data_IF_762794146706
#
_entry.id   IF_762794146706
#
_cell.length_a   1.000
_cell.length_b   1.000
_cell.length_c   1.000
_cell.angle_alpha   90.00
_cell.angle_beta   90.00
_cell.angle_gamma   90.00
#
_symmetry.space_group_name_H-M   'P 1'
#
loop_
_entity.id
_entity.type
_entity.pdbx_description
1 polymer ?
#
# COMPACT_ATOMS: atom_id res chain seq x y z
N UNK A 1 -39.40 91.00 -14.76
CA UNK A 1 -38.07 90.61 -15.05
C UNK A 1 -38.08 89.07 -14.00
N UNK A 2 -38.21 88.31 -14.67
CA UNK A 2 -38.12 86.68 -14.00
C UNK A 2 -36.86 86.19 -13.94
N UNK A 3 -36.71 85.54 -12.74
CA UNK A 3 -35.58 84.76 -12.66
C UNK A 3 -35.91 83.86 -11.69
N UNK A 4 -36.38 81.77 -12.24
CA UNK A 4 -36.93 81.64 -11.38
C UNK A 4 -35.74 80.22 -10.95
N UNK A 5 -35.92 79.78 -9.99
CA UNK A 5 -35.04 78.86 -9.23
C UNK A 5 -35.05 77.51 -9.31
N UNK A 6 -34.17 76.93 -10.47
CA UNK A 6 -34.38 75.52 -10.62
C UNK A 6 -33.60 74.99 -9.65
N UNK A 7 -34.41 74.30 -8.65
CA UNK A 7 -33.55 73.16 -8.06
C UNK A 7 -33.03 71.65 -8.43
N UNK A 8 -31.94 72.45 -8.49
CA UNK A 8 -30.85 70.93 -8.64
C UNK A 8 -30.73 69.85 -7.18
N UNK A 9 -31.31 69.00 -7.90
CA UNK A 9 -31.58 67.58 -7.00
C UNK A 9 -30.09 66.73 -7.30
N UNK A 10 -29.14 66.72 -6.48
CA UNK A 10 -28.06 66.41 -6.36
C UNK A 10 -28.49 64.36 -6.23
N UNK A 11 -28.16 63.87 -7.23
CA UNK A 11 -28.38 62.40 -7.31
C UNK A 11 -27.44 61.60 -6.12
N UNK A 12 -27.38 62.14 -4.80
CA UNK A 12 -26.65 61.04 -3.94
C UNK A 12 -26.81 60.15 -4.05
N UNK A 13 -27.96 59.46 -3.85
CA UNK A 13 -28.34 57.98 -3.75
C UNK A 13 -26.85 57.33 -4.89
N UNK A 14 -27.45 57.27 -5.87
CA UNK A 14 -25.89 56.70 -7.17
C UNK A 14 -24.56 56.31 -6.88
N UNK A 15 -24.21 57.26 -6.07
CA UNK A 15 -22.45 56.72 -5.62
C UNK A 15 -23.04 55.91 -4.03
N UNK A 16 -23.55 56.34 -3.17
CA UNK A 16 -23.84 55.88 -2.39
C UNK A 16 -24.11 54.05 -1.88
N UNK A 17 -24.91 53.41 -3.80
CA UNK A 17 -24.93 52.42 -3.95
C UNK A 17 -23.88 51.47 -4.70
N UNK A 18 -23.19 52.10 -5.36
CA UNK A 18 -22.03 51.61 -5.71
C UNK A 18 -21.10 51.24 -5.06
N UNK A 19 -20.70 51.99 -3.97
CA UNK A 19 -20.05 51.67 -2.93
C UNK A 19 -19.99 50.48 -2.12
N UNK A 20 -21.38 50.22 -1.82
CA UNK A 20 -21.91 49.17 -0.72
C UNK A 20 -22.52 48.04 -2.06
N UNK A 21 -22.60 47.80 -3.27
CA UNK A 21 -22.15 47.09 -3.92
C UNK A 21 -20.74 46.83 -4.56
N UNK A 22 -19.93 47.15 -4.48
CA UNK A 22 -18.56 46.61 -4.52
C UNK A 22 -18.35 46.22 -3.26
N UNK A 23 -18.45 46.71 -2.22
CA UNK A 23 -17.94 46.42 -0.77
C UNK A 23 -18.59 44.48 -0.74
N UNK A 24 -20.18 44.47 -0.85
CA UNK A 24 -20.36 43.20 -0.83
C UNK A 24 -19.93 42.19 -1.66
N UNK A 25 -19.55 42.68 -2.80
CA UNK A 25 -19.01 41.51 -3.71
C UNK A 25 -17.49 41.48 -3.13
N UNK A 26 -16.53 42.31 -2.96
CA UNK A 26 -15.39 41.79 -2.15
C UNK A 26 -15.61 40.91 -0.88
N UNK A 27 -16.56 40.77 -0.46
CA UNK A 27 -17.23 40.66 0.87
C UNK A 27 -17.56 39.02 0.43
N UNK A 28 -18.58 38.58 -0.22
CA UNK A 28 -18.89 37.65 -1.11
C UNK A 28 -17.51 37.07 -1.82
N UNK A 29 -16.79 37.67 -2.85
CA UNK A 29 -15.23 37.05 -2.88
C UNK A 29 -14.07 36.32 -2.39
N UNK A 30 -14.21 37.04 -0.67
CA UNK A 30 -13.18 36.68 0.72
C UNK A 30 -14.80 35.20 1.17
N UNK A 31 -15.44 35.47 1.19
CA UNK A 31 -16.34 33.94 1.91
C UNK A 31 -16.21 32.93 0.58
N UNK A 32 -16.37 32.95 -0.16
CA UNK A 32 -16.13 32.04 -1.32
C UNK A 32 -14.74 31.35 -1.28
N UNK A 33 -13.69 32.32 -1.34
CA UNK A 33 -11.94 31.91 -0.80
C UNK A 33 -12.12 31.12 -0.09
N UNK A 34 -12.31 31.35 1.08
CA UNK A 34 -12.54 31.06 2.25
C UNK A 34 -13.07 29.52 2.59
N UNK A 35 -14.24 29.49 1.67
CA UNK A 35 -15.55 28.36 1.51
C UNK A 35 -14.45 27.28 0.55
N UNK A 36 -13.61 27.74 -0.21
CA UNK A 36 -12.43 26.73 -1.44
C UNK A 36 -11.37 26.45 -0.81
N UNK A 37 -10.68 27.30 0.35
CA UNK A 37 -9.79 27.06 1.65
C UNK A 37 -9.86 25.75 2.14
N UNK A 38 -10.68 25.66 2.81
CA UNK A 38 -11.57 24.99 3.71
C UNK A 38 -11.84 23.19 2.86
N UNK A 39 -12.62 23.78 2.01
CA UNK A 39 -12.71 22.52 0.86
C UNK A 39 -11.66 21.47 0.85
N UNK A 40 -10.41 21.97 0.28
CA UNK A 40 -9.00 21.54 -0.12
C UNK A 40 -8.50 21.28 1.25
N UNK A 41 -8.52 21.79 2.06
CA UNK A 41 -8.02 21.34 3.33
C UNK A 41 -8.60 19.61 4.00
N UNK A 42 -9.88 19.83 4.20
CA UNK A 42 -10.71 19.05 4.39
C UNK A 42 -10.44 17.54 3.55
N UNK A 43 -10.15 17.90 2.18
CA UNK A 43 -9.70 16.60 1.36
C UNK A 43 -8.30 15.97 1.79
N UNK A 44 -7.82 16.68 1.63
CA UNK A 44 -6.42 16.36 2.18
C UNK A 44 -5.90 15.54 3.38
N UNK A 45 -6.72 15.89 4.23
CA UNK A 45 -6.56 15.50 5.51
C UNK A 45 -7.14 13.75 5.69
N UNK A 46 -8.65 14.05 4.94
CA UNK A 46 -9.11 12.74 4.63
C UNK A 46 -8.17 11.71 3.52
N UNK A 47 -7.49 12.10 3.03
CA UNK A 47 -6.41 11.13 2.28
C UNK A 47 -5.68 10.89 3.20
N UNK A 48 -5.06 11.42 4.00
CA UNK A 48 -3.89 11.07 4.93
C UNK A 48 -4.36 9.94 5.63
N UNK A 49 -5.65 10.22 6.55
CA UNK A 49 -6.19 9.46 7.27
C UNK A 49 -6.41 7.93 6.65
N UNK A 50 -7.00 7.69 5.39
CA UNK A 50 -7.12 6.76 4.69
C UNK A 50 -5.55 5.76 4.55
N UNK A 51 -4.67 6.79 3.75
CA UNK A 51 -3.43 5.96 3.49
C UNK A 51 -3.13 5.68 5.27
N UNK A 52 -2.78 6.22 5.97
CA UNK A 52 -2.55 5.80 7.47
C UNK A 52 -3.07 4.15 7.74
N UNK A 53 -4.49 4.43 7.41
CA UNK A 53 -5.11 2.86 7.61
C UNK A 53 -4.99 1.60 6.28
N UNK A 54 -4.39 2.65 5.55
CA UNK A 54 -3.19 1.36 4.65
C UNK A 54 -2.53 0.73 5.54
N UNK A 55 -1.76 1.41 5.83
CA UNK A 55 -0.55 1.11 6.40
C UNK A 55 -0.81 0.17 7.77
N UNK A 56 -1.23 0.72 8.27
CA UNK A 56 -1.98 -0.16 9.66
C UNK A 56 -2.19 -1.29 9.69
N UNK A 57 -3.41 -1.51 8.53
CA UNK A 57 -3.81 -2.72 7.88
C UNK A 57 -2.73 -3.48 7.54
N UNK A 58 -1.59 -2.80 6.81
CA UNK A 58 -0.73 -3.89 6.30
C UNK A 58 0.17 -4.76 7.17
N UNK A 59 0.45 -3.44 8.18
CA UNK A 59 1.44 -3.94 8.97
C UNK A 59 0.73 -4.59 10.27
N UNK A 60 -0.24 -4.80 10.51
CA UNK A 60 -1.19 -5.68 11.49
C UNK A 60 -1.05 -7.19 10.17
N UNK A 61 -1.54 -7.23 9.41
CA UNK A 61 -0.85 -8.08 8.21
C UNK A 61 0.01 -8.96 8.64
N UNK A 62 1.07 -8.51 8.07
CA UNK A 62 2.29 -8.95 8.47
C UNK A 62 3.08 -9.52 10.04
N UNK A 63 2.68 -8.40 10.67
CA UNK A 63 2.98 -8.48 12.40
C UNK A 63 1.78 -10.16 12.35
N UNK A 64 0.89 -10.59 12.01
CA UNK A 64 0.21 -11.77 12.34
C UNK A 64 1.01 -12.72 11.47
N UNK A 65 1.67 -12.90 10.13
CA UNK A 65 2.69 -13.90 9.61
C UNK A 65 3.61 -13.94 10.60
N UNK A 66 4.64 -12.82 11.15
CA UNK A 66 5.53 -12.63 11.66
C UNK A 66 5.19 -13.68 13.02
N UNK A 67 4.08 -13.70 13.37
CA UNK A 67 3.80 -14.35 14.83
C UNK A 67 3.19 -15.38 15.15
N UNK A 68 3.24 -15.88 13.56
CA UNK A 68 2.83 -17.20 13.10
C UNK A 68 0.99 -17.82 13.76
N UNK A 69 0.68 -16.00 14.03
CA UNK A 69 -1.17 -16.38 13.69
C UNK A 69 -1.32 -16.35 12.69
N UNK A 70 -1.24 -17.49 11.85
CA UNK A 70 -1.59 -17.48 10.21
C UNK A 70 -2.78 -17.57 10.17
N UNK A 71 -4.15 -17.83 10.99
CA UNK A 71 -5.51 -17.40 10.64
C UNK A 71 -5.76 -16.17 10.14
N UNK A 72 -5.12 -15.30 11.30
CA UNK A 72 -5.31 -13.66 11.35
C UNK A 72 -5.04 -13.40 10.18
N UNK A 73 -3.69 -13.63 9.74
CA UNK A 73 -2.76 -13.15 8.62
C UNK A 73 -3.87 -13.47 7.39
N UNK A 74 -4.27 -14.74 7.13
CA UNK A 74 -4.87 -15.05 5.84
C UNK A 74 -6.25 -14.25 5.60
N UNK A 75 -6.92 -13.80 6.89
CA UNK A 75 -7.70 -12.42 6.99
C UNK A 75 -7.97 -11.74 5.89
N UNK A 76 -6.27 -10.78 5.78
CA UNK A 76 -5.81 -9.58 5.23
C UNK A 76 -5.58 -9.66 3.28
N UNK A 77 -5.88 -11.08 2.91
CA UNK A 77 -5.56 -11.21 1.55
C UNK A 77 -7.07 -11.02 0.77
N UNK A 78 -7.13 -10.77 -0.11
CA UNK A 78 -8.23 -11.05 -0.91
C UNK A 78 -9.27 -11.98 -1.35
N UNK A 79 -10.44 -12.00 -1.03
CA UNK A 79 -11.60 -12.87 -1.08
C UNK A 79 -11.23 -13.85 -2.04
N UNK A 80 -11.18 -13.10 -3.40
CA UNK A 80 -11.42 -13.43 -4.43
C UNK A 80 -10.17 -15.32 -4.58
N UNK A 81 -8.98 -14.77 -4.36
CA UNK A 81 -8.06 -16.08 -4.05
C UNK A 81 -8.62 -17.30 -3.86
N UNK A 82 -9.50 -16.92 -2.34
CA UNK A 82 -10.46 -18.04 -2.15
C UNK A 82 -11.01 -18.76 -2.88
N UNK A 83 -11.11 -18.41 -4.09
CA UNK A 83 -12.38 -19.07 -5.16
C UNK A 83 -11.37 -20.39 -5.69
N UNK A 84 -10.25 -19.88 -5.77
CA UNK A 84 -9.31 -21.15 -5.80
C UNK A 84 -8.16 -22.08 -5.29
N UNK A 85 -8.22 -21.27 -4.35
CA UNK A 85 -7.45 -22.31 -2.82
C UNK A 85 -8.08 -21.65 -1.51
N UNK A 86 -8.22 -22.91 -0.65
CA UNK A 86 -9.27 -22.65 -0.22
C UNK A 86 -7.74 -22.22 1.38
N UNK A 87 -8.90 -21.56 1.87
CA UNK A 87 -7.82 -21.02 3.62
C UNK A 87 -7.54 -21.94 4.74
N UNK A 88 -7.61 -22.95 4.56
CA UNK A 88 -7.17 -24.24 4.97
C UNK A 88 -5.90 -24.51 4.45
N UNK A 89 -5.87 -24.86 3.36
CA UNK A 89 -4.87 -24.98 2.63
C UNK A 89 -3.74 -24.04 2.63
N UNK A 90 -3.55 -22.62 2.40
CA UNK A 90 -2.73 -21.77 2.50
C UNK A 90 -2.26 -22.13 4.08
N UNK A 91 -3.02 -22.37 5.05
CA UNK A 91 -2.57 -22.13 6.31
C UNK A 91 -1.55 -23.39 6.47
N UNK A 92 -2.06 -24.39 6.39
CA UNK A 92 -1.38 -25.36 6.47
C UNK A 92 -0.19 -25.35 5.90
N UNK A 93 0.07 -24.88 4.57
CA UNK A 93 1.37 -24.72 3.91
C UNK A 93 2.60 -23.66 4.41
N UNK A 94 1.32 -22.38 5.25
CA UNK A 94 2.17 -21.28 6.15
C UNK A 94 2.76 -22.45 7.04
N UNK A 95 2.41 -22.94 7.92
CA UNK A 95 2.31 -24.03 8.78
C UNK A 95 3.64 -24.84 8.48
N UNK A 96 3.53 -25.64 7.66
CA UNK A 96 4.23 -26.42 7.07
C UNK A 96 6.19 -25.64 7.16
N UNK A 97 5.70 -24.37 6.19
CA UNK A 97 7.10 -23.82 5.69
C UNK A 97 7.42 -23.07 7.28
N UNK A 98 6.63 -22.72 7.59
CA UNK A 98 7.64 -21.79 8.65
C UNK A 98 7.49 -23.20 9.85
N UNK A 99 7.35 -23.52 10.55
CA UNK A 99 7.36 -24.90 11.40
C UNK A 99 8.09 -26.14 10.94
N UNK A 100 8.86 -25.88 9.79
CA UNK A 100 9.76 -27.21 9.29
C UNK A 100 11.17 -27.14 10.29
N UNK A 101 11.52 -28.74 10.45
CA UNK A 101 12.37 -29.15 11.44
C UNK A 101 13.63 -28.25 10.84
N UNK A 102 13.88 -28.58 9.23
CA UNK A 102 15.47 -29.06 9.15
C UNK A 102 15.42 -27.42 8.49
N UNK A 103 14.68 -26.45 8.01
CA UNK A 103 14.76 -25.18 7.97
C UNK A 103 14.43 -23.77 9.25
N UNK A 104 14.49 -22.93 9.40
CA UNK A 104 14.39 -22.10 10.31
C UNK A 104 13.85 -20.58 9.72
N UNK A 105 12.95 -20.22 9.37
CA UNK A 105 12.50 -19.02 8.45
C UNK A 105 12.17 -17.87 9.79
N UNK A 106 12.67 -16.65 9.42
CA UNK A 106 12.05 -15.76 9.97
C UNK A 106 11.81 -14.38 9.31
N UNK A 107 10.74 -13.66 9.48
CA UNK A 107 10.44 -12.51 8.68
C UNK A 107 10.97 -11.28 9.69
N UNK A 108 11.67 -9.86 9.19
CA UNK A 108 11.67 -9.08 9.82
C UNK A 108 10.56 -7.76 9.81
N UNK A 109 9.78 -7.29 10.87
CA UNK A 109 8.56 -6.29 10.66
C UNK A 109 9.38 -5.06 9.42
N UNK A 110 8.62 -5.43 8.32
CA UNK A 110 8.71 -4.85 6.87
C UNK A 110 8.60 -2.90 7.74
N UNK A 111 9.32 -2.62 6.57
CA UNK A 111 9.51 -1.17 6.03
C UNK A 111 8.51 -0.85 4.77
N UNK A 112 7.49 0.14 5.24
CA UNK A 112 6.85 1.13 4.19
C UNK A 112 7.29 2.10 3.79
N UNK A 113 7.38 1.97 2.34
CA UNK A 113 8.34 3.16 1.93
C UNK A 113 7.43 4.39 1.37
N UNK A 114 6.20 3.74 0.81
CA UNK A 114 5.43 4.08 -0.26
C UNK A 114 3.83 3.97 0.09
N UNK A 115 2.60 4.60 0.65
CA UNK A 115 1.37 4.43 0.19
C UNK A 115 1.12 5.09 -1.00
N UNK A 116 0.21 4.91 -2.22
CA UNK A 116 0.14 5.59 -3.31
C UNK A 116 -1.45 6.00 -2.97
N UNK A 117 -1.63 6.78 -4.16
CA UNK A 117 -3.08 7.24 -4.19
C UNK A 117 -4.61 6.64 -4.31
N UNK A 118 -5.21 6.56 -3.57
CA UNK A 118 -6.19 5.55 -3.09
C UNK A 118 -7.16 6.23 -4.56
N UNK A 119 -7.74 5.45 -4.87
CA UNK A 119 -8.75 5.25 -6.36
C UNK A 119 -9.24 3.78 -6.06
N UNK A 120 -10.69 4.79 -6.85
CA UNK A 120 -12.01 3.91 -6.79
C UNK A 120 -12.13 3.24 -8.30
N UNK A 121 -12.04 1.78 -8.55
CA UNK A 121 -12.22 1.12 -9.51
C UNK A 121 -12.78 -0.04 -9.29
N UNK A 122 -13.94 -0.46 -10.46
CA UNK A 122 -14.52 -1.34 -10.46
C UNK A 122 -15.36 -1.70 -8.96
N UNK A 123 -15.86 -0.94 -8.71
CA UNK A 123 -16.83 -1.05 -7.12
C UNK A 123 -16.29 -1.00 -6.13
N UNK A 124 -14.54 -0.85 -5.44
CA UNK A 124 -13.91 -0.86 -4.73
C UNK A 124 -12.94 -0.08 -5.01
N UNK A 125 -11.95 0.86 -3.73
CA UNK A 125 -10.88 1.47 -3.68
C UNK A 125 -9.68 0.56 -3.65
N UNK A 126 -8.78 0.71 -4.67
CA UNK A 126 -7.69 0.09 -4.55
C UNK A 126 -6.34 1.39 -4.39
N UNK A 127 -5.22 0.87 -3.79
CA UNK A 127 -4.05 1.84 -3.92
C UNK A 127 -2.53 0.82 -3.41
N UNK A 128 -1.76 1.40 -5.17
CA UNK A 128 -0.66 0.45 -4.27
C UNK A 128 0.40 1.25 -3.17
N UNK A 129 1.30 0.08 -2.64
CA UNK A 129 2.16 -0.09 -1.55
C UNK A 129 3.27 -0.52 -2.02
N UNK A 130 4.52 0.22 -1.84
CA UNK A 130 6.14 -0.52 -1.80
C UNK A 130 6.15 -0.72 -0.22
N UNK A 131 6.98 -1.74 -0.15
CA UNK A 131 7.60 -2.21 0.95
C UNK A 131 8.68 -3.06 0.82
N UNK A 132 9.48 -3.17 2.05
CA UNK A 132 10.65 -4.05 2.00
C UNK A 132 11.08 -4.89 3.33
N UNK A 133 11.53 -5.96 3.45
CA UNK A 133 11.84 -6.42 4.71
C UNK A 133 12.87 -7.73 4.53
N UNK A 134 13.65 -8.06 5.44
CA UNK A 134 14.10 -9.14 5.16
C UNK A 134 13.96 -10.28 6.02
N UNK A 135 14.15 -11.04 5.21
CA UNK A 135 14.17 -13.09 5.68
C UNK A 135 15.42 -13.65 6.04
N UNK A 136 15.39 -14.04 7.15
CA UNK A 136 16.45 -15.05 7.48
C UNK A 136 15.96 -16.33 7.17
N UNK A 137 16.61 -17.28 6.26
CA UNK A 137 16.84 -18.86 6.39
C UNK A 137 18.19 -19.23 7.10
N UNK A 138 17.88 -20.43 7.76
CA UNK A 138 19.20 -20.91 8.23
C UNK A 138 18.41 -22.73 8.20
N UNK A 139 19.28 -23.70 7.45
CA UNK A 139 19.33 -24.83 7.77
C UNK A 139 19.62 -25.61 9.28
N UNK A 140 19.06 -26.52 9.35
CA UNK A 140 19.52 -26.92 10.61
C UNK A 140 20.37 -28.27 9.87
N UNK A 141 22.25 -28.19 10.51
CA UNK A 141 23.22 -28.95 9.89
C UNK A 141 22.96 -29.97 11.26
N UNK A 142 22.60 -30.69 12.25
CA UNK A 142 22.54 -30.74 13.54
C UNK A 142 22.86 -32.79 12.71
N UNK A 143 22.05 -32.89 11.93
CA UNK A 143 21.97 -34.41 11.52
C UNK A 143 23.58 -34.59 11.01
N UNK A 144 24.77 -35.59 11.94
CA UNK A 144 25.85 -36.11 11.49
C UNK A 144 25.91 -36.68 10.69
N UNK A 145 25.04 -37.50 9.46
CA UNK A 145 25.10 -38.19 8.15
C UNK A 145 25.53 -37.37 7.48
N UNK A 146 25.32 -35.99 7.27
CA UNK A 146 25.73 -35.05 5.63
C UNK A 146 26.92 -34.81 6.09
N UNK A 147 27.47 -35.04 4.93
CA UNK A 147 29.09 -34.29 4.71
C UNK A 147 29.21 -33.55 4.22
N UNK A 148 29.91 -32.76 4.49
CA UNK A 148 30.66 -30.65 4.48
C UNK A 148 30.20 -30.66 2.91
N UNK A 149 30.68 -31.64 1.88
CA UNK A 149 30.24 -31.55 0.43
C UNK A 149 28.99 -31.40 -0.16
N UNK A 150 28.31 -32.12 0.66
CA UNK A 150 26.33 -32.12 0.56
C UNK A 150 25.91 -30.71 1.02
N UNK A 151 26.39 -30.12 2.21
CA UNK A 151 26.35 -28.85 2.98
C UNK A 151 26.32 -27.69 1.88
N UNK A 152 28.14 -27.57 1.38
CA UNK A 152 28.17 -26.89 0.30
C UNK A 152 27.33 -26.98 -0.89
N UNK A 153 27.34 -28.03 -1.58
CA UNK A 153 26.09 -28.02 -3.14
C UNK A 153 24.96 -27.58 -2.70
N UNK A 154 24.30 -28.22 -1.11
CA UNK A 154 23.27 -26.83 -1.22
C UNK A 154 22.73 -26.14 -0.87
N UNK A 155 23.52 -25.52 -0.52
CA UNK A 155 24.04 -23.95 0.29
C UNK A 155 24.21 -23.24 -1.15
N UNK A 156 25.18 -23.52 -1.59
CA UNK A 156 25.49 -23.13 -3.22
C UNK A 156 24.36 -23.13 -3.83
N UNK A 157 23.50 -23.88 -3.94
CA UNK A 157 22.32 -24.44 -4.84
C UNK A 157 21.66 -23.53 -4.02
N UNK A 158 20.76 -23.48 -3.08
CA UNK A 158 20.12 -22.14 -2.49
C UNK A 158 20.28 -20.71 -2.59
N UNK A 159 21.54 -20.61 -2.40
CA UNK A 159 22.66 -18.88 -2.82
C UNK A 159 21.82 -18.73 -4.32
N UNK A 160 22.23 -20.00 -5.31
CA UNK A 160 22.16 -19.07 -6.65
C UNK A 160 20.38 -19.07 -7.03
N UNK A 161 19.63 -19.75 -6.38
CA UNK A 161 18.04 -19.39 -6.63
C UNK A 161 17.60 -18.30 -5.64
N UNK A 162 18.43 -18.45 -4.49
CA UNK A 162 17.85 -16.88 -4.01
C UNK A 162 18.32 -15.38 -4.46
N UNK A 163 19.21 -15.64 -5.01
CA UNK A 163 20.00 -14.29 -5.90
C UNK A 163 19.13 -14.59 -7.34
N UNK A 164 18.97 -15.63 -7.75
CA UNK A 164 18.16 -15.62 -8.74
C UNK A 164 16.88 -14.74 -8.54
N UNK A 165 16.68 -14.58 -7.60
CA UNK A 165 14.96 -14.37 -7.52
C UNK A 165 14.72 -13.27 -6.77
N UNK A 166 15.49 -12.51 -5.97
CA UNK A 166 16.09 -11.52 -5.36
C UNK A 166 16.91 -10.34 -5.66
N UNK A 167 17.75 -11.14 -6.44
CA UNK A 167 18.84 -9.76 -7.29
C UNK A 167 20.03 -10.30 -5.83
N UNK A 168 21.69 -10.40 -6.83
CA UNK A 168 22.69 -10.66 -6.03
C UNK A 168 23.06 -9.51 -4.92
N UNK A 169 22.99 -8.52 -5.33
CA UNK A 169 22.99 -7.46 -4.28
C UNK A 169 21.95 -7.55 -3.03
N UNK A 170 20.58 -8.57 -2.85
CA UNK A 170 19.64 -8.06 -1.78
C UNK A 170 20.10 -9.53 -1.32
N UNK A 171 21.17 -11.06 -1.59
CA UNK A 171 21.12 -11.95 -0.48
C UNK A 171 22.60 -11.95 -0.16
N UNK A 172 22.82 -12.56 1.44
CA UNK A 172 23.74 -12.36 1.82
C UNK A 172 23.90 -13.98 2.36
N UNK A 173 25.16 -14.83 2.63
CA UNK A 173 25.30 -15.71 2.70
C UNK A 173 26.50 -15.79 3.83
N UNK A 174 25.88 -16.31 5.21
CA UNK A 174 27.03 -16.97 6.29
C UNK A 174 27.28 -18.31 6.00
N UNK A 175 28.37 -18.87 5.57
CA UNK A 175 28.88 -20.82 5.54
C UNK A 175 29.00 -20.78 7.63
N UNK A 176 29.18 -20.08 8.33
CA UNK A 176 29.43 -20.63 9.33
C UNK A 176 28.06 -21.47 10.07
N UNK A 177 26.67 -20.55 9.57
CA UNK A 177 25.67 -20.95 9.94
C UNK A 177 24.37 -21.49 9.21
N UNK A 178 25.12 -21.78 7.80
CA UNK A 178 24.33 -22.25 6.64
C UNK A 178 23.13 -21.28 6.63
N UNK A 179 23.35 -20.08 6.77
CA UNK A 179 22.48 -19.17 7.05
C UNK A 179 22.21 -18.06 5.93
N UNK A 180 20.84 -17.87 5.53
CA UNK A 180 21.05 -16.82 4.18
C UNK A 180 20.09 -15.44 4.72
N UNK A 181 20.96 -14.19 4.76
CA UNK A 181 19.99 -12.65 4.71
C UNK A 181 19.37 -12.21 3.77
N UNK A 182 18.26 -12.30 3.47
CA UNK A 182 17.80 -12.04 1.73
C UNK A 182 16.83 -10.14 2.24
N UNK A 183 16.97 -9.19 1.51
CA UNK A 183 16.25 -8.38 1.41
C UNK A 183 15.47 -8.69 0.34
N UNK A 184 13.90 -8.38 0.80
CA UNK A 184 12.91 -8.63 -0.30
C UNK A 184 11.95 -7.08 -0.32
N UNK A 185 12.35 -6.31 -1.51
CA UNK A 185 11.52 -5.26 -2.00
C UNK A 185 10.45 -5.99 -3.17
N UNK A 186 9.21 -5.49 -2.43
CA UNK A 186 7.71 -5.34 -3.41
C UNK A 186 6.58 -4.68 -3.29
N UNK A 187 6.18 -4.90 -4.62
CA UNK A 187 4.77 -4.00 -4.98
C UNK A 187 3.63 -4.83 -4.00
N UNK A 188 2.65 -4.28 -3.56
CA UNK A 188 1.97 -4.88 -3.15
C UNK A 188 0.48 -4.12 -3.79
N UNK A 189 -0.80 -4.26 -3.66
CA UNK A 189 -2.12 -3.88 -4.15
C UNK A 189 -2.94 -3.78 -2.64
N UNK A 190 -3.52 -2.41 -2.38
CA UNK A 190 -4.33 -3.04 -1.14
C UNK A 190 -5.79 -2.64 -1.58
N UNK A 191 -6.56 -3.28 -1.82
CA UNK A 191 -8.44 -3.32 -1.58
C UNK A 191 -8.98 -2.91 -0.65
N UNK A 192 -10.01 -2.10 -0.48
CA UNK A 192 -11.44 -1.63 0.67
C UNK A 192 -12.49 -1.32 -0.40
N UNK A 193 -13.47 -1.99 0.38
CA UNK A 193 -14.86 -1.54 -0.46
C UNK A 193 -15.59 0.01 -0.05
N UNK A 194 -14.96 0.45 1.57
CA UNK A 194 -15.27 1.54 1.71
C UNK A 194 -14.00 2.48 1.44
N UNK A 195 -13.14 2.48 1.06
CA UNK A 195 -11.64 3.38 0.50
C UNK A 195 -10.80 3.87 2.71
N UNK A 196 -11.96 3.43 3.04
CA UNK A 196 -10.81 3.89 4.85
C UNK A 196 -10.82 3.26 5.72
N UNK A 197 -11.40 1.55 5.81
CA UNK A 197 -10.76 0.58 6.61
C UNK A 197 -10.90 -1.01 6.10
N UNK A 198 -10.53 -1.78 6.27
CA UNK A 198 -10.33 -3.19 6.38
C UNK A 198 -9.53 -3.84 4.97
N UNK A 199 -8.88 -3.23 4.87
CA UNK A 199 -7.55 -3.19 3.47
C UNK A 199 -7.09 -4.68 3.53
N UNK A 200 -7.51 -5.04 2.46
CA UNK A 200 -6.89 -6.71 1.88
C UNK A 200 -6.09 -6.39 1.07
N UNK A 201 -5.41 -7.13 0.85
CA UNK A 201 -3.18 -6.88 0.12
C UNK A 201 -3.30 -8.64 -0.29
N UNK A 202 -2.37 -7.86 -1.87
CA UNK A 202 -1.74 -8.91 -2.46
C UNK A 202 -0.78 -8.78 -2.97
N UNK A 203 0.04 -8.90 -2.82
CA UNK A 203 1.51 -8.90 -3.08
C UNK A 203 1.59 -9.44 -4.75
N UNK A 204 2.60 -8.20 -5.61
CA UNK A 204 2.70 -8.38 -6.83
C UNK A 204 3.71 -9.33 -7.27
N UNK A 205 3.26 -10.73 -8.02
CA UNK A 205 4.08 -11.09 -8.44
C UNK A 205 4.08 -11.59 -9.73
N UNK A 206 5.10 -11.27 -10.39
CA UNK A 206 5.39 -10.86 -11.60
C UNK A 206 5.40 -12.71 -12.31
N UNK A 207 5.89 -13.05 -11.65
CA UNK A 207 6.03 -14.76 -12.28
C UNK A 207 4.62 -15.49 -12.48
N UNK A 208 3.66 -14.88 -11.43
CA UNK A 208 2.37 -15.38 -11.45
C UNK A 208 1.52 -14.67 -11.83
N UNK A 209 1.53 -14.07 -12.90
CA UNK A 209 0.28 -12.95 -13.79
C UNK A 209 -0.91 -13.37 -13.67
N UNK A 210 -0.78 -15.20 -13.69
CA UNK A 210 -2.19 -15.77 -14.03
C UNK A 210 -3.32 -14.88 -12.53
N UNK A 211 -2.84 -15.76 -11.54
CA UNK A 211 -3.54 -15.26 -10.04
C UNK A 211 -3.47 -14.09 -10.21
N UNK A 212 -2.83 -12.38 -10.57
CA UNK A 212 -2.96 -11.25 -10.86
C UNK A 212 -4.13 -11.56 -11.89
N UNK A 213 -4.18 -11.62 -12.87
CA UNK A 213 -5.36 -11.33 -13.51
C UNK A 213 -6.79 -12.02 -13.13
N UNK A 214 -7.04 -12.86 -12.30
CA UNK A 214 -7.86 -13.57 -11.67
C UNK A 214 -8.64 -12.72 -10.55
N UNK A 215 -7.74 -11.81 -9.89
CA UNK A 215 -8.00 -10.92 -8.52
C UNK A 215 -7.80 -9.35 -8.82
N UNK A 216 -7.54 -9.16 -9.98
CA UNK A 216 -7.11 -7.68 -9.74
C UNK A 216 -7.90 -6.84 -11.10
N UNK A 217 -8.83 -6.05 -10.95
CA UNK A 217 -9.39 -4.97 -12.38
C UNK A 217 -8.19 -5.04 -13.56
N UNK A 218 -8.34 -5.51 -14.62
CA UNK A 218 -7.89 -5.11 -15.98
C UNK A 218 -6.60 -3.60 -15.60
N UNK A 219 -7.44 -2.86 -15.25
CA UNK A 219 -6.77 -1.41 -15.23
C UNK A 219 -5.14 -1.31 -14.41
N UNK A 220 -5.36 -2.20 -13.32
CA UNK A 220 -4.16 -2.92 -12.28
C UNK A 220 -3.58 -3.56 -13.12
N UNK A 221 -4.09 -4.52 -13.80
CA UNK A 221 -3.10 -5.10 -14.63
C UNK A 221 -2.11 -4.67 -15.47
N UNK A 222 -2.74 -3.60 -16.34
CA UNK A 222 -2.26 -2.99 -17.76
C UNK A 222 -1.04 -1.98 -16.93
N UNK A 223 -1.42 -1.41 -16.14
CA UNK A 223 -0.41 -0.84 -14.86
C UNK A 223 0.62 -1.50 -14.54
N UNK A 224 0.82 -2.65 -14.03
CA UNK A 224 1.70 -3.30 -14.31
C UNK A 224 2.91 -4.12 -15.01
N UNK A 225 2.09 -4.44 -15.62
CA UNK A 225 2.39 -4.59 -17.13
C UNK A 225 3.43 -3.26 -17.80
N UNK A 226 3.11 -2.02 -17.30
CA UNK A 226 3.63 -1.23 -18.12
C UNK A 226 4.94 -0.63 -17.40
N UNK A 227 5.32 -1.36 -15.98
CA UNK A 227 6.62 -0.21 -15.32
C UNK A 227 7.62 -0.99 -16.10
N UNK A 228 7.65 -1.82 -16.97
CA UNK A 228 8.50 -2.74 -17.78
C UNK A 228 9.55 -1.86 -18.54
#
# INVERSE_FOLDING_TARGET
MYFGTKLRKLNRNSYFSKSITTKIIIMIKKIVLSLLIVSFVTINLYSQDAKKNVENDFLTYLGHLMNHEFTESIEYLYPELFESVTKELMIETLEQTFNNPDIKISITMPKVHKVGEIRYIDSAYYCKLNYSHYMNMSFDNSDTTITLSEIDTRDNMTLTSLEGTFGVENVSYDPTNSSFEILSAKDCYAKSETGLTNWKFIDVDKNNMMIMNLVLPKQIIDEINSEE
#
